data_IF_845777664223
#
_entry.id   IF_845777664223
#
_cell.length_a   1.000
_cell.length_b   1.000
_cell.length_c   1.000
_cell.angle_alpha   90.00
_cell.angle_beta   90.00
_cell.angle_gamma   90.00
#
_symmetry.space_group_name_H-M   'P 1'
#
loop_
_entity.id
_entity.type
_entity.pdbx_description
1 polymer ?
#
# COMPACT_ATOMS: atom_id res chain seq x y z
N UNK A 1 9.17 -1.72 -1.35
CA UNK A 1 8.74 -1.07 -2.24
C UNK A 1 10.23 -0.75 -3.41
N UNK A 2 11.37 -0.70 -2.75
CA UNK A 2 12.73 -0.78 -3.43
C UNK A 2 13.41 -1.99 -4.43
N UNK A 3 12.63 -3.10 -3.92
CA UNK A 3 12.62 -4.20 -4.55
C UNK A 3 12.67 -3.92 -6.25
N UNK A 4 11.01 -3.31 -6.34
CA UNK A 4 10.19 -3.14 -7.35
C UNK A 4 10.48 -1.46 -8.09
N UNK A 5 11.33 -0.90 -7.21
CA UNK A 5 11.58 0.24 -7.44
C UNK A 5 12.27 1.05 -6.84
N UNK A 6 13.40 0.85 -6.95
CA UNK A 6 14.81 1.72 -6.27
C UNK A 6 15.00 3.21 -5.77
N UNK A 7 13.97 4.06 -6.66
CA UNK A 7 13.92 5.19 -6.66
C UNK A 7 12.62 5.56 -6.02
N UNK A 8 11.42 4.72 -5.37
CA UNK A 8 10.61 5.01 -4.99
C UNK A 8 10.89 5.95 -3.94
N UNK A 9 11.48 5.95 -2.62
CA UNK A 9 11.67 6.68 -1.39
C UNK A 9 12.16 7.99 -1.81
N UNK A 10 12.64 8.33 -2.87
CA UNK A 10 12.89 9.60 -3.19
C UNK A 10 11.67 9.97 -4.42
N UNK A 11 10.90 9.61 -4.49
CA UNK A 11 9.52 10.11 -5.67
C UNK A 11 8.51 10.52 -4.72
N UNK A 12 8.52 9.64 -3.78
CA UNK A 12 7.31 9.38 -2.79
C UNK A 12 7.43 11.24 -1.93
N UNK A 13 5.98 11.93 -1.83
CA UNK A 13 5.93 12.72 -1.03
C UNK A 13 4.85 12.14 0.22
N UNK A 14 4.46 13.67 0.54
CA UNK A 14 3.57 13.79 1.85
C UNK A 14 2.18 13.93 1.08
N UNK A 15 0.96 13.19 1.44
CA UNK A 15 0.12 12.96 0.56
C UNK A 15 -0.16 12.27 -0.60
N UNK A 16 0.86 11.58 -1.13
CA UNK A 16 0.43 10.85 -2.45
C UNK A 16 0.20 9.76 -2.14
N UNK A 17 -0.58 9.16 -3.64
CA UNK A 17 -1.91 8.15 -3.39
C UNK A 17 -1.09 7.03 -3.96
N UNK A 18 -1.13 5.73 -3.05
CA UNK A 18 -0.65 4.14 -4.06
C UNK A 18 -1.73 3.91 -4.84
N UNK A 19 -1.96 3.46 -6.00
CA UNK A 19 -2.50 2.01 -6.92
C UNK A 19 -1.87 0.94 -7.01
N UNK A 20 -2.64 -0.13 -7.55
CA UNK A 20 -2.20 -1.14 -7.42
C UNK A 20 -3.37 -2.25 -8.08
N UNK A 21 -2.94 -3.14 -8.61
CA UNK A 21 -3.70 -4.34 -9.20
C UNK A 21 -4.10 -5.00 -7.75
N UNK A 22 -4.41 -6.45 -8.31
CA UNK A 22 -4.85 -7.35 -7.36
C UNK A 22 -3.85 -7.80 -6.55
N UNK A 23 -4.53 -8.15 -5.47
CA UNK A 23 -3.62 -9.13 -3.98
C UNK A 23 -2.33 -7.87 -3.79
N UNK A 24 -3.01 -6.77 -3.82
CA UNK A 24 -1.65 -6.45 -3.19
C UNK A 24 -1.17 -6.42 -1.51
N UNK A 25 0.11 -6.14 -1.51
CA UNK A 25 0.79 -6.60 -0.02
C UNK A 25 0.62 -7.93 0.20
N UNK A 26 0.35 -8.96 -1.14
CA UNK A 26 0.58 -10.36 -1.08
C UNK A 26 1.90 -10.73 -0.40
N UNK A 27 1.50 -11.64 0.28
CA UNK A 27 3.52 -12.35 1.06
C UNK A 27 3.22 -12.52 2.46
N UNK A 28 4.19 -13.01 3.55
CA UNK A 28 4.32 -13.14 4.74
C UNK A 28 3.50 -11.90 5.30
N UNK A 29 3.36 -11.80 6.84
CA UNK A 29 2.64 -11.57 7.51
C UNK A 29 3.50 -10.64 8.36
N UNK A 30 4.06 -9.66 7.50
CA UNK A 30 5.01 -8.67 8.07
C UNK A 30 4.18 -7.30 8.22
N UNK A 31 3.93 -7.14 9.38
CA UNK A 31 3.13 -5.45 10.05
C UNK A 31 3.84 -4.29 9.64
N UNK A 32 5.34 -4.67 9.33
CA UNK A 32 6.08 -3.59 8.63
C UNK A 32 6.09 -3.15 7.19
N UNK A 33 5.27 -3.56 6.53
CA UNK A 33 4.98 -3.31 4.86
C UNK A 33 3.90 -2.32 5.02
N UNK A 34 2.49 -2.22 5.97
CA UNK A 34 1.76 -0.95 5.79
C UNK A 34 2.56 0.29 6.84
N UNK A 35 3.35 0.01 7.78
CA UNK A 35 3.39 0.74 8.46
C UNK A 35 4.72 1.76 7.85
N UNK A 36 6.05 1.48 6.94
CA UNK A 36 6.58 1.89 6.37
C UNK A 36 5.82 2.77 5.39
N UNK A 37 4.86 2.51 4.52
CA UNK A 37 4.46 3.37 3.49
C UNK A 37 3.35 4.16 4.06
N UNK A 38 3.13 4.18 5.61
CA UNK A 38 2.12 5.19 6.33
C UNK A 38 3.19 6.32 6.34
N UNK A 39 4.31 5.61 7.20
CA UNK A 39 5.61 6.54 7.72
C UNK A 39 6.37 7.23 6.29
N UNK A 40 6.54 6.48 5.27
CA UNK A 40 6.66 7.25 3.88
C UNK A 40 5.75 8.58 3.53
N UNK A 41 4.58 8.46 3.91
CA UNK A 41 3.90 9.62 3.93
C UNK A 41 2.75 9.37 2.81
N UNK A 42 2.71 8.22 2.34
CA UNK A 42 1.06 7.98 1.90
C UNK A 42 0.31 8.13 2.11
N UNK A 43 -0.87 8.47 1.39
CA UNK A 43 -2.52 9.17 2.44
C UNK A 43 -3.30 8.26 2.03
N UNK A 44 -3.67 7.47 1.37
CA UNK A 44 -4.10 6.29 1.52
C UNK A 44 -3.88 5.18 0.03
N UNK A 45 -4.10 4.29 -0.15
CA UNK A 45 -3.78 3.09 -1.03
C UNK A 45 -5.19 2.52 -1.35
N UNK A 46 -5.22 2.74 -2.78
CA UNK A 46 -6.32 2.18 -3.55
C UNK A 46 -6.01 0.96 -4.87
N UNK A 47 -6.85 -0.40 -4.58
CA UNK A 47 -6.01 -1.54 -5.02
C UNK A 47 -7.55 -2.15 -6.00
N UNK A 48 -7.08 -2.89 -6.31
CA UNK A 48 -7.93 -3.83 -7.23
C UNK A 48 -8.39 -5.12 -6.25
N UNK A 49 -7.83 -5.35 -5.57
CA UNK A 49 -7.88 -5.85 -4.06
C UNK A 49 -6.18 -6.25 -3.15
N UNK A 50 -6.59 -6.38 -2.21
CA UNK A 50 -5.59 -6.64 -0.90
C UNK A 50 -5.58 -7.96 -0.33
N UNK A 51 -4.36 -8.63 -0.19
CA UNK A 51 -3.98 -9.78 0.55
C UNK A 51 -4.49 -9.58 1.73
N UNK A 52 -5.03 -10.93 2.33
CA UNK A 52 -6.42 -10.36 4.07
C UNK A 52 -5.52 -9.83 4.75
N UNK A 53 -4.40 -10.27 5.24
CA UNK A 53 -3.21 -9.96 5.86
C UNK A 53 -3.09 -8.35 5.85
N UNK A 54 -2.30 -7.96 5.44
CA UNK A 54 -2.00 -6.55 4.82
C UNK A 54 -3.41 -5.88 5.06
N UNK A 55 -4.66 -6.45 4.35
CA UNK A 55 -5.96 -5.56 4.45
C UNK A 55 -6.22 -5.35 5.89
N UNK A 56 -5.88 -6.57 6.90
CA UNK A 56 -6.21 -6.39 8.40
C UNK A 56 -4.99 -5.04 9.49
N UNK A 57 -3.82 -5.36 8.40
CA UNK A 57 -2.62 -4.68 9.56
C UNK A 57 -2.44 -2.95 8.77
N UNK A 58 -3.09 -2.62 7.99
CA UNK A 58 -3.67 -1.10 6.93
C UNK A 58 -4.17 -0.82 8.17
N UNK A 59 -5.57 -1.45 8.43
CA UNK A 59 -6.79 -1.01 9.15
C UNK A 59 -6.29 -0.35 10.66
N UNK A 60 -5.39 -1.73 11.53
CA UNK A 60 -5.05 -1.57 12.36
C UNK A 60 -4.29 -0.18 12.49
N UNK A 61 -3.25 -0.18 11.62
CA UNK A 61 -2.61 0.85 11.80
C UNK A 61 -3.27 2.70 11.62
N UNK A 62 -4.30 2.68 10.92
CA UNK A 62 -5.08 3.60 10.44
C UNK A 62 -4.46 4.24 9.23
N UNK A 63 -3.85 3.44 8.56
CA UNK A 63 -3.61 3.47 6.88
C UNK A 63 -4.91 3.05 5.65
N UNK A 64 -5.51 4.72 4.97
CA UNK A 64 -7.05 4.14 4.66
C UNK A 64 -6.47 3.38 3.47
N UNK A 65 -7.17 2.50 3.19
CA UNK A 65 -7.14 1.61 1.73
C UNK A 65 -8.29 1.35 1.16
N UNK A 66 -8.76 1.37 -0.33
CA UNK A 66 -10.10 1.47 -0.90
C UNK A 66 -9.66 0.34 -1.73
N UNK A 67 -10.53 -0.77 -1.94
CA UNK A 67 -10.98 -1.44 -3.00
C UNK A 67 -11.78 -0.94 -4.34
N UNK A 68 -11.50 -0.95 -5.32
CA UNK A 68 -11.61 -0.67 -7.09
C UNK A 68 -11.34 -1.48 -8.36
N UNK A 69 -12.52 -2.46 -8.65
CA UNK A 69 -12.25 -3.28 -9.70
C UNK A 69 -11.35 -2.47 -10.75
N UNK A 70 -11.98 -1.07 -11.20
CA UNK A 70 -11.54 -0.15 -11.69
C UNK A 70 -10.40 0.19 -11.90
N UNK A 71 -9.57 0.57 -10.89
CA UNK A 71 -8.74 1.50 -10.72
C UNK A 71 -7.47 0.78 -11.30
N UNK A 72 -7.16 0.27 -11.72
CA UNK A 72 -6.01 0.19 -12.22
C UNK A 72 -6.19 -1.28 -14.04
N UNK A 73 -7.39 -0.62 -14.37
CA UNK A 73 -7.22 -0.55 -15.72
C UNK A 73 -6.02 -0.06 -16.90
#
# INVERSE_FOLDING_TARGET
MEDYDSEFVKKINQGDIIVAGRNFGCGSSREHAPIALKAAGVSCIIAQSFARIFFRNAINIGLPIFESEEIAE
#
